data_IF_605947981451
#
_entry.id   IF_605947981451
#
_cell.length_a   1.000
_cell.length_b   1.000
_cell.length_c   1.000
_cell.angle_alpha   90.00
_cell.angle_beta   90.00
_cell.angle_gamma   90.00
#
_symmetry.space_group_name_H-M   'P 1'
#
loop_
_entity.id
_entity.type
_entity.pdbx_description
1 polymer ?
#
# COMPACT_ATOMS: atom_id res chain seq x y z
N UNK A 1 -24.51 -48.21 -90.69
CA UNK A 1 -25.70 -48.24 -90.29
C UNK A 1 -26.02 -49.06 -89.07
N UNK A 2 -26.82 -47.83 -88.35
CA UNK A 2 -27.66 -47.96 -87.28
C UNK A 2 -26.88 -48.36 -86.04
N UNK A 3 -26.38 -47.33 -85.00
CA UNK A 3 -27.55 -46.61 -83.87
C UNK A 3 -27.48 -47.29 -82.95
N UNK A 4 -27.93 -46.95 -81.92
CA UNK A 4 -28.16 -46.61 -80.49
C UNK A 4 -27.99 -45.97 -79.37
N UNK A 5 -28.36 -44.79 -79.50
CA UNK A 5 -28.05 -44.11 -78.04
C UNK A 5 -28.31 -44.66 -76.91
N UNK A 6 -27.52 -45.27 -75.59
CA UNK A 6 -28.06 -45.26 -74.23
C UNK A 6 -27.66 -43.81 -73.53
N UNK A 7 -28.57 -42.39 -72.81
CA UNK A 7 -28.48 -41.71 -71.81
C UNK A 7 -27.78 -42.54 -70.85
N UNK A 8 -26.72 -41.92 -70.51
CA UNK A 8 -26.74 -42.56 -68.44
C UNK A 8 -26.54 -41.21 -67.93
N UNK A 9 -27.85 -41.09 -66.93
CA UNK A 9 -27.98 -39.97 -66.18
C UNK A 9 -26.97 -39.89 -65.22
N UNK A 10 -25.94 -38.86 -65.00
CA UNK A 10 -25.38 -38.80 -63.94
C UNK A 10 -25.97 -37.80 -62.58
N UNK A 11 -25.64 -38.75 -61.72
CA UNK A 11 -26.19 -38.08 -60.57
C UNK A 11 -24.96 -37.23 -59.90
N UNK A 12 -25.29 -35.94 -59.91
CA UNK A 12 -24.45 -35.13 -58.97
C UNK A 12 -25.09 -35.19 -57.37
N UNK A 13 -23.61 -36.08 -56.65
CA UNK A 13 -23.94 -36.29 -55.47
C UNK A 13 -22.72 -34.33 -54.87
N UNK A 14 -23.64 -33.85 -54.21
CA UNK A 14 -23.22 -32.59 -53.68
C UNK A 14 -22.75 -32.78 -52.18
N UNK A 15 -21.49 -33.12 -51.94
CA UNK A 15 -21.18 -32.89 -50.71
C UNK A 15 -20.90 -31.95 -50.32
N UNK A 16 -21.59 -31.37 -48.85
CA UNK A 16 -21.96 -30.31 -48.33
C UNK A 16 -20.46 -30.31 -47.07
N UNK A 17 -19.43 -29.83 -47.29
CA UNK A 17 -18.62 -29.67 -46.32
C UNK A 17 -18.81 -28.70 -45.34
N UNK A 18 -19.18 -29.34 -43.92
CA UNK A 18 -20.05 -28.73 -42.99
C UNK A 18 -18.23 -28.38 -42.14
N UNK A 19 -17.86 -27.15 -42.46
CA UNK A 19 -16.49 -26.15 -41.97
C UNK A 19 -17.24 -26.00 -40.74
N UNK A 20 -16.85 -26.92 -39.78
CA UNK A 20 -16.81 -26.07 -37.90
C UNK A 20 -15.62 -25.81 -37.84
N UNK A 21 -15.98 -24.80 -37.61
CA UNK A 21 -15.14 -23.00 -37.46
C UNK A 21 -15.08 -23.82 -35.45
N UNK A 22 -14.16 -24.25 -35.51
CA UNK A 22 -13.93 -24.45 -33.81
C UNK A 22 -13.45 -23.14 -33.23
N UNK A 23 -14.41 -22.17 -32.90
CA UNK A 23 -14.22 -21.12 -31.83
C UNK A 23 -13.04 -21.41 -30.49
N UNK A 24 -12.12 -21.75 -31.12
CA UNK A 24 -10.91 -21.80 -29.80
C UNK A 24 -11.50 -20.68 -28.93
N UNK A 25 -12.20 -21.04 -27.77
CA UNK A 25 -12.06 -19.92 -26.66
C UNK A 25 -11.18 -20.07 -26.13
N UNK A 26 -9.71 -19.16 -26.83
CA UNK A 26 -8.29 -18.91 -26.05
C UNK A 26 -8.94 -18.12 -25.34
N UNK A 27 -8.63 -19.38 -23.95
CA UNK A 27 -8.88 -18.71 -22.56
C UNK A 27 -7.93 -17.50 -22.55
N UNK A 28 -8.49 -16.13 -22.01
CA UNK A 28 -7.37 -14.78 -22.08
C UNK A 28 -6.75 -15.15 -21.04
N UNK A 29 -5.42 -15.01 -21.19
CA UNK A 29 -4.15 -15.15 -19.70
C UNK A 29 -4.61 -14.09 -19.15
N UNK A 30 -4.40 -14.48 -18.01
CA UNK A 30 -4.22 -13.40 -16.80
C UNK A 30 -3.57 -12.37 -16.32
N UNK A 31 -4.14 -11.00 -16.35
CA UNK A 31 -3.05 -9.62 -17.03
C UNK A 31 -1.93 -9.21 -15.61
N UNK A 32 -0.75 -9.96 -15.91
CA UNK A 32 0.12 -9.99 -14.78
C UNK A 32 -0.28 -8.67 -14.03
N UNK A 33 0.30 -8.88 -13.02
CA UNK A 33 0.76 -7.58 -12.04
C UNK A 33 2.10 -7.76 -10.76
N UNK A 34 2.95 -7.16 -11.34
CA UNK A 34 3.84 -6.76 -9.92
C UNK A 34 3.24 -5.71 -9.15
N UNK A 35 3.18 -6.40 -7.84
CA UNK A 35 3.02 -5.37 -6.83
C UNK A 35 3.97 -5.06 -5.52
N UNK A 36 4.27 -4.08 -5.36
CA UNK A 36 5.40 -3.79 -4.43
C UNK A 36 4.68 -2.71 -3.00
N UNK A 37 4.88 -3.94 -2.01
CA UNK A 37 4.32 -3.21 -0.86
C UNK A 37 5.84 -2.09 -0.17
N UNK A 38 5.10 -1.68 0.30
CA UNK A 38 6.25 -0.23 1.06
C UNK A 38 6.99 -0.81 2.18
N UNK A 39 6.84 -2.30 2.74
CA UNK A 39 7.51 -2.72 4.00
C UNK A 39 7.81 -4.19 4.00
N UNK A 40 8.64 -4.93 4.53
CA UNK A 40 8.61 -6.39 4.60
C UNK A 40 7.11 -7.02 5.17
N UNK A 41 7.04 -8.51 5.09
CA UNK A 41 5.67 -9.15 5.04
C UNK A 41 5.97 -9.57 6.29
N UNK A 42 4.65 -8.54 7.29
CA UNK A 42 4.35 -8.50 8.31
C UNK A 42 2.91 -8.22 8.49
N UNK A 43 1.81 -8.22 9.91
CA UNK A 43 0.98 -8.39 9.70
C UNK A 43 -0.56 -8.02 8.72
N UNK A 44 0.06 -6.74 8.48
CA UNK A 44 -0.80 -5.93 7.56
C UNK A 44 -0.66 -6.30 5.77
N UNK A 45 0.85 -6.94 5.91
CA UNK A 45 0.81 -7.77 4.54
C UNK A 45 -0.65 -8.71 4.41
N UNK A 46 -1.14 -9.35 4.94
CA UNK A 46 -2.53 -9.92 5.16
C UNK A 46 -3.17 -9.92 4.18
N UNK A 47 -3.60 -8.12 4.32
CA UNK A 47 -4.64 -7.70 3.38
C UNK A 47 -4.64 -7.96 1.62
N UNK A 48 -2.65 -8.04 1.29
CA UNK A 48 -2.89 -8.35 -0.15
C UNK A 48 -2.20 -10.60 -0.34
N UNK A 49 -2.05 -10.52 0.38
CA UNK A 49 -1.67 -12.10 0.82
C UNK A 49 -2.94 -12.85 0.58
N UNK A 50 -4.07 -12.65 1.51
CA UNK A 50 -5.28 -13.37 1.45
C UNK A 50 -6.01 -13.11 0.17
N UNK A 51 -6.11 -11.98 -0.23
CA UNK A 51 -6.87 -12.06 -1.91
C UNK A 51 -6.21 -13.03 -2.59
N UNK A 52 -4.71 -13.29 -2.43
CA UNK A 52 -3.94 -13.64 -3.71
C UNK A 52 -4.43 -15.10 -3.36
N UNK A 53 -4.01 -15.49 -1.80
CA UNK A 53 -3.87 -17.13 -1.87
C UNK A 53 -5.66 -17.73 -1.72
N UNK A 54 -6.41 -16.60 -1.89
CA UNK A 54 -7.74 -17.07 -2.13
C UNK A 54 -8.28 -16.96 -3.05
N UNK A 55 -7.37 -16.63 -4.39
CA UNK A 55 -7.60 -17.03 -5.66
C UNK A 55 -8.55 -15.59 -6.52
N UNK A 56 -8.90 -14.41 -5.11
CA UNK A 56 -9.52 -13.96 -5.77
C UNK A 56 -8.93 -12.69 -6.78
N UNK A 57 -8.08 -12.29 -6.96
CA UNK A 57 -7.23 -11.87 -7.70
C UNK A 57 -7.31 -12.85 -9.45
N UNK A 58 -7.49 -13.90 -9.51
CA UNK A 58 -7.64 -15.37 -10.34
C UNK A 58 -8.67 -15.44 -10.64
N UNK A 59 -9.82 -15.09 -10.49
CA UNK A 59 -11.45 -14.85 -10.25
C UNK A 59 -11.66 -13.81 -11.52
N UNK A 60 -10.84 -12.49 -11.49
CA UNK A 60 -11.07 -11.44 -12.03
C UNK A 60 -10.05 -11.41 -13.17
N UNK A 61 -9.08 -12.45 -13.24
CA UNK A 61 -8.36 -12.52 -14.46
C UNK A 61 -7.11 -11.90 -14.06
N UNK A 62 -6.80 -11.55 -13.18
CA UNK A 62 -5.20 -11.22 -12.50
C UNK A 62 -4.14 -12.20 -11.93
N UNK A 63 -3.06 -11.76 -12.32
CA UNK A 63 -2.10 -12.14 -12.22
C UNK A 63 -1.00 -11.55 -11.02
N UNK A 64 -1.20 -11.82 -9.93
CA UNK A 64 -0.83 -10.55 -8.81
C UNK A 64 0.47 -11.48 -8.49
N UNK A 65 1.95 -10.95 -8.48
CA UNK A 65 2.80 -11.05 -8.03
C UNK A 65 3.32 -10.05 -6.78
N UNK A 66 3.26 -10.45 -5.63
CA UNK A 66 4.11 -9.00 -4.18
C UNK A 66 5.52 -10.01 -3.80
N UNK A 67 5.68 -8.03 -4.04
CA UNK A 67 7.16 -7.85 -3.27
C UNK A 67 7.35 -6.89 -2.28
N UNK A 68 8.30 -7.65 -0.82
CA UNK A 68 8.40 -6.87 -0.32
C UNK A 68 9.12 -5.62 -0.44
N UNK A 69 9.00 -4.54 0.55
CA UNK A 69 9.13 -3.20 0.42
C UNK A 69 10.10 -3.17 1.52
N UNK A 70 11.10 -1.78 1.15
CA UNK A 70 12.52 -1.32 2.11
C UNK A 70 11.40 0.08 2.58
N UNK A 71 10.46 0.51 2.50
CA UNK A 71 10.09 2.42 2.65
C UNK A 71 8.98 2.72 1.53
N UNK A 72 8.20 3.08 1.98
CA UNK A 72 6.96 4.00 1.26
C UNK A 72 7.95 4.72 -0.26
N UNK A 73 9.02 5.64 0.40
CA UNK A 73 9.65 6.05 -0.57
C UNK A 73 10.13 5.06 -1.95
N UNK A 74 10.81 4.04 -1.39
CA UNK A 74 11.42 3.51 -2.58
C UNK A 74 10.00 2.76 -3.38
N UNK A 75 8.92 2.23 -2.71
CA UNK A 75 7.63 2.00 -3.23
C UNK A 75 7.10 2.80 -4.74
N UNK A 76 6.90 4.29 -4.17
CA UNK A 76 7.21 5.00 -5.22
C UNK A 76 8.03 4.94 -6.21
N UNK A 77 9.57 5.02 -6.33
CA UNK A 77 10.03 5.81 -6.97
C UNK A 77 10.60 3.88 -7.94
N UNK A 78 9.86 2.36 -7.57
CA UNK A 78 9.96 1.14 -8.17
C UNK A 78 8.81 1.57 -9.44
N UNK A 79 7.59 1.57 -8.82
CA UNK A 79 6.48 2.18 -9.47
C UNK A 79 6.98 3.09 -10.51
N UNK A 80 7.17 4.60 -10.20
CA UNK A 80 7.61 5.71 -11.21
C UNK A 80 8.65 4.89 -12.44
N UNK A 81 9.81 3.81 -12.11
CA UNK A 81 10.45 3.46 -13.06
C UNK A 81 10.34 2.33 -13.57
N UNK A 82 8.39 1.67 -13.74
CA UNK A 82 7.57 0.88 -14.34
C UNK A 82 8.47 -0.55 -13.77
N UNK A 83 9.41 -0.83 -12.53
CA UNK A 83 9.74 -1.94 -12.40
C UNK A 83 8.31 -2.77 -11.71
N UNK A 84 7.60 -1.81 -11.33
CA UNK A 84 5.85 -2.39 -10.79
C UNK A 84 4.94 -1.70 -11.22
N UNK A 85 4.03 -2.27 -11.60
CA UNK A 85 2.47 -1.68 -12.18
C UNK A 85 1.90 -0.93 -10.78
N UNK A 86 2.05 -1.78 -9.79
CA UNK A 86 1.24 -1.23 -8.68
C UNK A 86 1.71 -1.33 -7.64
N UNK A 87 1.73 -0.89 -6.09
CA UNK A 87 1.59 -0.46 -5.15
C UNK A 87 1.18 0.01 -3.69
N UNK A 88 2.32 0.04 -2.73
CA UNK A 88 1.49 0.67 -1.39
C UNK A 88 2.70 1.25 -1.07
N UNK A 89 2.11 2.28 -0.70
CA UNK A 89 2.97 3.57 -0.06
C UNK A 89 2.08 4.85 0.31
N UNK A 90 2.80 5.62 1.34
CA UNK A 90 2.45 6.67 2.23
C UNK A 90 2.18 7.31 1.20
N UNK A 91 1.06 7.98 1.70
CA UNK A 91 0.50 8.99 0.26
C UNK A 91 1.61 10.78 0.57
N UNK A 92 1.88 10.96 1.88
CA UNK A 92 3.00 12.02 2.00
C UNK A 92 4.23 11.58 0.88
N UNK A 93 4.84 10.58 1.26
CA UNK A 93 6.14 10.07 0.10
C UNK A 93 5.69 10.20 -1.49
N UNK A 94 4.48 9.62 -1.91
CA UNK A 94 3.93 9.79 -2.83
C UNK A 94 3.92 11.09 -3.22
N UNK A 95 3.23 12.40 -2.62
CA UNK A 95 3.17 13.76 -2.40
C UNK A 95 4.71 14.72 -2.80
N UNK A 96 5.60 14.29 -1.84
CA UNK A 96 7.16 14.71 -1.63
C UNK A 96 7.54 14.23 -3.51
N UNK A 97 7.59 12.59 -3.83
CA UNK A 97 7.85 12.61 -5.28
C UNK A 97 7.03 13.41 -6.38
N UNK A 98 6.16 13.61 -6.03
CA UNK A 98 5.18 14.63 -7.36
C UNK A 98 5.95 15.77 -7.19
N UNK A 99 6.14 16.51 -5.93
CA UNK A 99 6.40 18.00 -5.89
C UNK A 99 8.30 17.93 -6.32
N UNK A 100 8.94 17.17 -5.97
CA UNK A 100 10.44 17.01 -6.12
C UNK A 100 11.07 16.39 -7.33
N UNK A 101 10.14 15.92 -8.49
CA UNK A 101 10.16 15.62 -9.81
C UNK A 101 8.70 15.96 -10.38
N UNK A 102 8.94 17.33 -10.90
CA UNK A 102 7.85 18.37 -11.44
C UNK A 102 7.33 17.56 -12.97
N UNK A 103 8.80 17.24 -13.64
CA UNK A 103 9.05 16.60 -15.10
C UNK A 103 9.11 15.03 -15.16
N UNK A 104 8.82 14.74 -14.43
CA UNK A 104 8.95 13.46 -14.61
C UNK A 104 7.93 12.27 -14.98
N UNK A 105 7.68 11.55 -16.26
CA UNK A 105 6.82 11.65 -17.42
C UNK A 105 5.98 10.20 -16.52
N UNK A 106 6.39 9.56 -15.22
CA UNK A 106 5.61 8.34 -15.29
C UNK A 106 5.55 8.54 -13.35
N UNK A 107 4.73 9.69 -13.03
CA UNK A 107 4.90 9.93 -11.56
C UNK A 107 3.62 8.79 -11.55
N UNK A 108 3.65 8.21 -10.46
CA UNK A 108 2.37 7.13 -9.89
C UNK A 108 1.32 7.64 -9.14
N UNK A 109 0.24 7.47 -9.04
CA UNK A 109 -1.01 8.03 -9.12
C UNK A 109 -2.06 7.15 -7.95
N UNK A 110 -2.02 7.38 -6.62
CA UNK A 110 -2.79 7.19 -5.58
C UNK A 110 -4.00 6.79 -6.32
N UNK A 111 -4.80 5.39 -5.97
CA UNK A 111 -6.51 5.17 -6.58
C UNK A 111 -7.16 4.41 -5.59
N UNK A 112 -6.88 3.96 -4.53
CA UNK A 112 -7.45 3.68 -3.28
C UNK A 112 -6.99 4.30 -1.85
N UNK A 113 -7.25 5.22 -0.76
CA UNK A 113 -6.98 4.85 0.50
C UNK A 113 -7.22 3.59 1.27
N UNK A 114 -5.91 2.90 2.31
CA UNK A 114 -6.14 1.96 2.70
C UNK A 114 -5.71 2.31 4.07
N UNK A 115 -5.20 3.33 4.68
CA UNK A 115 -4.56 3.93 5.82
C UNK A 115 -5.17 5.08 5.93
N UNK A 116 -6.42 5.02 6.84
CA UNK A 116 -7.11 6.70 6.66
C UNK A 116 -6.18 7.65 7.45
N UNK A 117 -5.59 6.84 8.75
CA UNK A 117 -4.72 8.18 9.46
C UNK A 117 -3.33 7.62 8.87
N UNK A 118 -2.18 8.34 9.29
CA UNK A 118 -0.98 8.44 9.27
C UNK A 118 -0.45 7.25 10.71
N UNK A 119 0.31 6.51 10.44
CA UNK A 119 0.88 5.47 11.85
C UNK A 119 2.05 6.28 12.16
N UNK A 120 2.77 7.30 11.39
CA UNK A 120 3.91 7.68 11.33
C UNK A 120 4.15 8.42 12.91
N UNK A 121 5.53 7.45 13.29
CA UNK A 121 5.64 8.34 14.77
C UNK A 121 7.13 8.45 15.05
N UNK A 122 7.79 9.28 15.99
CA UNK A 122 9.12 8.90 16.75
C UNK A 122 8.83 8.24 17.66
N UNK A 123 9.63 7.75 18.14
CA UNK A 123 9.53 6.42 19.23
C UNK A 123 11.35 6.59 19.94
N UNK A 124 11.04 6.56 20.95
CA UNK A 124 12.01 6.99 21.70
C UNK A 124 12.45 5.38 22.90
N UNK A 125 13.12 5.46 23.90
CA UNK A 125 13.22 4.97 25.18
C UNK A 125 13.34 5.77 26.22
N UNK A 126 12.29 5.36 27.47
CA UNK A 126 12.19 6.48 28.59
C UNK A 126 13.42 7.15 28.76
N UNK A 127 14.70 6.07 28.80
CA UNK A 127 16.34 6.44 29.09
C UNK A 127 16.63 7.32 28.55
N UNK A 128 16.18 7.78 27.16
CA UNK A 128 16.29 8.74 26.46
C UNK A 128 16.55 10.08 26.89
N UNK A 129 15.21 10.18 28.05
CA UNK A 129 14.70 11.61 28.22
C UNK A 129 14.04 12.22 27.43
N UNK A 130 13.74 11.53 26.33
CA UNK A 130 12.86 12.20 25.17
C UNK A 130 11.39 12.14 25.46
N UNK A 131 10.75 12.94 25.91
CA UNK A 131 9.00 13.01 26.17
C UNK A 131 8.27 13.77 25.15
N UNK A 132 9.06 14.98 24.56
CA UNK A 132 8.20 15.41 23.85
C UNK A 132 8.78 15.82 22.35
N UNK A 133 8.05 17.00 21.31
CA UNK A 133 9.06 16.72 20.30
C UNK A 133 10.30 17.85 20.34
N UNK A 134 10.54 18.67 20.78
CA UNK A 134 11.44 19.74 21.41
C UNK A 134 12.46 18.83 21.71
N UNK A 135 12.67 17.65 22.73
CA UNK A 135 13.88 17.23 23.27
C UNK A 135 14.01 16.68 21.83
N UNK A 136 14.07 16.39 20.96
CA UNK A 136 14.72 15.48 19.69
C UNK A 136 15.95 16.38 19.29
N UNK A 137 15.80 17.76 19.59
CA UNK A 137 16.76 19.07 19.21
C UNK A 137 18.19 18.06 19.77
N UNK A 138 19.18 17.84 18.09
CA UNK A 138 20.80 17.74 18.52
C UNK A 138 20.54 16.02 18.46
N UNK A 139 19.88 15.49 18.84
CA UNK A 139 19.65 13.74 19.32
C UNK A 139 19.93 12.95 17.40
N UNK A 140 20.13 11.86 18.23
CA UNK A 140 20.29 10.98 16.92
C UNK A 140 19.15 10.26 16.57
N UNK A 141 18.32 10.41 15.33
CA UNK A 141 17.85 9.71 14.58
C UNK A 141 17.61 8.42 13.96
N UNK A 142 17.20 7.82 14.14
CA UNK A 142 17.39 6.48 12.87
C UNK A 142 16.34 5.71 12.30
N UNK A 143 16.83 6.41 10.82
CA UNK A 143 15.71 5.35 9.82
C UNK A 143 16.24 4.70 8.80
N UNK A 144 15.59 4.00 7.82
CA UNK A 144 16.03 3.95 6.52
C UNK A 144 15.89 5.34 5.80
N UNK A 145 16.07 5.58 4.66
CA UNK A 145 16.25 6.59 3.83
C UNK A 145 14.82 6.56 3.00
N UNK A 146 14.23 5.88 2.73
CA UNK A 146 12.97 5.60 1.78
C UNK A 146 11.73 5.33 3.36
N UNK A 147 11.75 5.69 4.47
CA UNK A 147 10.87 5.24 5.68
C UNK A 147 10.05 6.04 5.47
N UNK A 148 8.79 6.10 5.28
CA UNK A 148 7.60 7.09 5.78
C UNK A 148 7.70 7.70 6.64
N UNK A 149 7.97 7.64 7.94
CA UNK A 149 8.34 8.48 9.15
C UNK A 149 9.12 9.48 9.04
N UNK A 150 10.26 9.21 8.43
CA UNK A 150 11.35 10.18 8.11
C UNK A 150 10.74 10.59 7.03
N UNK A 151 10.34 10.51 5.72
CA UNK A 151 9.88 11.37 4.90
C UNK A 151 8.89 12.25 4.98
N UNK A 152 7.90 11.85 6.43
CA UNK A 152 6.95 12.53 6.47
C UNK A 152 8.05 13.89 7.84
N UNK A 153 8.85 13.48 8.39
CA UNK A 153 9.70 13.99 9.96
C UNK A 153 9.43 15.48 9.46
N UNK A 154 10.02 16.35 8.23
CA UNK A 154 9.90 17.51 8.05
C UNK A 154 8.51 18.41 8.37
N UNK A 155 7.51 17.52 8.08
CA UNK A 155 6.28 18.17 7.94
C UNK A 155 6.17 17.81 10.17
N UNK A 156 6.59 17.07 10.61
CA UNK A 156 6.61 17.06 11.96
C UNK A 156 7.57 18.16 12.78
N UNK A 157 8.32 17.93 12.02
CA UNK A 157 9.79 18.81 12.67
C UNK A 157 9.40 20.51 11.92
N UNK A 158 8.19 20.93 11.54
CA UNK A 158 8.06 22.24 11.10
C UNK A 158 7.08 22.80 12.07
N UNK A 159 5.55 21.72 12.42
CA UNK A 159 4.85 21.93 12.89
C UNK A 159 4.95 21.75 14.53
N UNK A 160 6.05 21.69 14.99
CA UNK A 160 6.39 21.86 16.22
C UNK A 160 7.63 22.51 16.54
N UNK A 161 8.06 23.37 15.64
CA UNK A 161 9.60 24.32 15.94
C UNK A 161 10.73 22.79 16.14
N UNK A 162 10.53 22.02 15.62
CA UNK A 162 11.89 20.81 16.11
C UNK A 162 13.48 21.23 15.45
N UNK A 163 14.22 21.89 16.12
CA UNK A 163 15.45 22.22 15.17
C UNK A 163 16.20 21.41 14.75
N UNK A 164 17.44 21.46 14.58
CA UNK A 164 18.07 20.41 14.20
C UNK A 164 18.42 18.67 14.59
N UNK A 165 17.91 17.71 14.28
CA UNK A 165 18.31 16.48 14.02
C UNK A 165 19.60 15.94 13.44
N UNK A 166 20.25 14.60 13.54
CA UNK A 166 21.14 13.57 13.71
C UNK A 166 20.82 12.67 12.70
N UNK A 167 20.26 12.86 11.49
CA UNK A 167 20.33 11.40 10.82
C UNK A 167 21.31 10.08 11.17
N UNK A 168 21.00 9.02 11.71
CA UNK A 168 21.50 7.90 11.12
C UNK A 168 21.25 6.46 10.77
N UNK A 169 21.36 6.76 8.98
CA UNK A 169 20.72 5.78 7.98
C UNK A 169 21.20 4.32 8.34
N UNK A 170 20.35 3.48 8.07
CA UNK A 170 20.53 1.78 8.57
C UNK A 170 19.20 1.21 7.96
N UNK A 171 19.87 -0.03 7.50
CA UNK A 171 18.81 -1.20 6.78
C UNK A 171 17.35 -1.10 7.85
N UNK A 172 16.10 -1.35 7.27
CA UNK A 172 14.88 -1.59 7.63
C UNK A 172 14.99 -2.77 8.96
N UNK A 173 15.40 -3.83 8.89
CA UNK A 173 15.94 -5.01 9.72
C UNK A 173 16.80 -4.47 11.67
N UNK A 174 17.61 -3.39 10.89
CA UNK A 174 18.39 -2.73 11.87
C UNK A 174 17.63 -1.50 13.34
N UNK A 175 16.39 -1.21 12.38
CA UNK A 175 15.91 0.36 13.22
C UNK A 175 15.98 0.07 14.62
N UNK A 176 15.08 -1.03 14.81
CA UNK A 176 14.33 -0.74 16.71
C UNK A 176 15.58 -2.14 17.46
N UNK A 177 16.73 -2.46 16.80
CA UNK A 177 17.85 -3.14 17.29
C UNK A 177 18.75 -2.15 17.58
N UNK A 178 18.71 -1.16 16.49
CA UNK A 178 20.05 0.11 17.19
C UNK A 178 19.61 1.11 18.42
N UNK A 179 17.83 1.40 18.27
CA UNK A 179 17.29 2.21 19.25
C UNK A 179 17.40 1.17 20.80
N UNK A 180 17.25 -0.44 21.24
CA UNK A 180 16.95 -1.29 21.57
C UNK A 180 18.58 -0.87 22.65
N UNK A 181 19.43 -0.97 21.67
CA UNK A 181 21.02 -1.00 22.05
C UNK A 181 21.47 0.73 22.48
N UNK A 182 20.82 1.39 22.32
CA UNK A 182 21.08 3.25 22.42
C UNK A 182 22.46 3.80 21.65
N UNK A 183 22.41 2.89 19.84
CA UNK A 183 23.05 3.42 19.11
C UNK A 183 22.47 4.26 18.42
N UNK A 184 21.65 4.66 18.66
CA UNK A 184 20.35 5.59 18.66
C UNK A 184 20.07 6.46 19.24
N UNK A 185 19.24 7.64 19.77
CA UNK A 185 18.63 8.08 20.46
C UNK A 185 17.16 8.01 20.28
N UNK A 186 16.21 8.15 19.05
CA UNK A 186 15.05 8.20 19.03
C UNK A 186 15.36 7.09 17.32
N UNK A 187 13.94 6.58 16.98
CA UNK A 187 13.55 5.82 15.70
C UNK A 187 12.50 6.92 14.99
N UNK A 188 12.55 7.03 13.65
CA UNK A 188 10.66 7.23 13.04
C UNK A 188 10.45 6.26 12.09
N UNK A 189 9.20 5.46 12.36
CA UNK A 189 8.59 4.54 11.77
C UNK A 189 7.16 4.55 12.22
N UNK A 190 6.32 3.39 11.65
CA UNK A 190 5.06 2.89 11.93
C UNK A 190 5.15 2.73 13.52
N UNK A 191 3.82 3.36 14.02
CA UNK A 191 4.02 3.35 15.74
C UNK A 191 4.05 1.47 15.96
N UNK A 192 2.90 1.25 15.50
CA UNK A 192 2.85 -0.34 15.40
C UNK A 192 3.43 -1.35 15.35
N UNK A 193 4.35 -1.43 14.36
CA UNK A 193 5.56 -1.48 13.26
C UNK A 193 6.73 -1.59 14.54
N UNK A 194 7.30 -0.77 15.24
CA UNK A 194 8.21 -0.15 15.56
C UNK A 194 8.28 -0.59 17.12
N UNK A 195 6.90 -0.43 17.63
CA UNK A 195 6.38 -0.87 19.27
C UNK A 195 6.73 -2.30 19.15
N UNK A 196 5.88 -3.23 18.22
CA UNK A 196 6.04 -4.63 18.45
C UNK A 196 8.02 -5.61 18.27
N UNK A 197 8.36 -4.49 17.17
CA UNK A 197 9.63 -4.88 16.79
C UNK A 197 10.44 -4.95 17.91
N UNK A 198 10.16 -3.71 18.91
CA UNK A 198 11.08 -3.72 20.61
C UNK A 198 10.78 -4.53 21.04
N UNK A 199 9.86 -4.54 21.41
CA UNK A 199 8.96 -5.91 22.26
C UNK A 199 9.75 -7.48 22.30
N UNK A 200 9.77 -7.57 20.97
CA UNK A 200 10.42 -8.38 20.07
C UNK A 200 11.26 -9.09 20.47
N UNK A 201 12.47 -7.75 21.32
CA UNK A 201 14.11 -7.70 21.01
C UNK A 201 14.08 -7.38 22.59
N UNK A 202 12.77 -7.47 23.60
CA UNK A 202 12.98 -7.75 25.14
C UNK A 202 12.85 -6.26 25.51
N UNK A 203 12.45 -5.40 24.99
CA UNK A 203 11.71 -4.05 25.61
C UNK A 203 10.27 -3.67 25.95
N UNK A 204 10.24 -3.50 27.13
CA UNK A 204 8.87 -3.75 27.36
C UNK A 204 8.14 -2.39 27.21
N UNK A 205 6.58 -2.72 26.60
CA UNK A 205 5.80 -1.33 26.39
C UNK A 205 6.05 -0.31 27.14
N UNK A 206 6.28 -0.34 28.39
CA UNK A 206 6.12 0.54 29.47
C UNK A 206 7.35 1.74 29.29
N UNK A 207 8.61 1.18 28.73
CA UNK A 207 9.88 1.75 28.47
C UNK A 207 10.09 2.66 27.29
N UNK A 208 9.20 2.46 25.91
CA UNK A 208 9.04 3.43 25.11
C UNK A 208 8.04 4.33 25.11
N UNK A 209 8.50 5.34 24.25
CA UNK A 209 7.85 6.53 24.58
C UNK A 209 7.80 6.81 22.65
N UNK A 210 6.38 6.71 22.71
CA UNK A 210 5.30 7.50 21.22
C UNK A 210 5.55 8.86 21.03
N UNK A 211 5.81 9.31 20.19
CA UNK A 211 5.23 10.74 19.59
C UNK A 211 4.48 10.27 18.53
N UNK A 212 3.37 10.25 18.20
CA UNK A 212 2.50 10.24 16.84
C UNK A 212 2.66 11.50 16.46
N UNK A 213 2.50 11.27 14.92
CA UNK A 213 2.59 12.52 14.39
C UNK A 213 1.30 13.58 14.24
N UNK A 214 0.17 12.55 14.17
CA UNK A 214 -0.82 13.42 14.42
C UNK A 214 -1.62 13.94 15.47
N UNK A 215 -0.78 13.31 16.57
CA UNK A 215 -0.97 13.84 18.21
C UNK A 215 -0.26 15.49 18.42
N UNK A 216 0.84 15.49 17.34
CA UNK A 216 1.76 17.17 17.51
C UNK A 216 1.29 17.55 16.30
N UNK A 217 -0.12 17.80 15.72
CA UNK A 217 -0.32 18.59 14.72
C UNK A 217 -0.31 18.40 13.53
N UNK A 218 0.02 17.16 12.75
CA UNK A 218 0.56 16.51 11.31
C UNK A 218 -0.77 15.42 11.18
N UNK A 219 -1.54 15.92 10.90
CA UNK A 219 -3.06 15.25 10.55
C UNK A 219 -2.87 14.45 8.99
N UNK A 220 -1.87 13.67 8.90
CA UNK A 220 -1.33 13.22 7.18
C UNK A 220 -2.76 11.96 6.86
N UNK A 221 -3.01 11.25 6.07
CA UNK A 221 -3.67 10.59 5.50
C UNK A 221 -2.16 9.41 5.66
N UNK A 222 -2.26 8.21 5.69
CA UNK A 222 -1.59 6.61 5.43
C UNK A 222 -1.34 6.55 4.43
N UNK A 223 -0.87 5.23 4.20
CA UNK A 223 -0.93 4.25 2.76
C UNK A 223 -2.25 4.65 2.18
N UNK A 224 -1.80 4.19 0.57
CA UNK A 224 -2.63 3.65 -0.66
C UNK A 224 -2.03 3.23 -1.32
N UNK A 225 -3.07 2.88 -2.20
CA UNK A 225 -2.68 1.91 -3.28
C UNK A 225 -2.39 2.73 -4.07
N UNK A 226 -0.65 2.53 -4.78
CA UNK A 226 -0.47 3.74 -5.93
C UNK A 226 -0.25 2.66 -7.28
N UNK A 227 -0.81 3.27 -8.43
CA UNK A 227 -0.39 2.36 -9.86
C UNK A 227 0.34 3.58 -10.58
N UNK A 228 1.14 2.81 -12.31
CA UNK A 228 1.77 3.50 -12.55
C UNK A 228 0.97 4.14 -14.08
N UNK A 229 1.51 5.42 -14.57
CA UNK A 229 0.39 5.68 -15.59
C UNK A 229 0.35 5.35 -17.00
N UNK A 230 1.29 4.42 -17.21
CA UNK A 230 1.34 3.21 -18.40
C UNK A 230 -0.39 2.08 -17.80
N UNK A 231 0.15 1.79 -16.34
CA UNK A 231 -1.57 0.90 -15.78
C UNK A 231 -2.61 1.73 -15.89
N UNK A 232 -2.61 2.76 -15.78
CA UNK A 232 -3.91 3.52 -15.92
C UNK A 232 -4.61 3.56 -17.37
N UNK A 233 -2.99 4.23 -17.80
CA UNK A 233 -3.67 4.31 -19.59
C UNK A 233 -4.35 2.92 -19.73
N UNK A 234 -3.31 2.18 -19.88
CA UNK A 234 -3.57 0.79 -20.49
C UNK A 234 -4.35 -0.10 -20.44
N UNK A 235 -5.02 -0.41 -18.85
CA UNK A 235 -5.22 -1.25 -18.40
C UNK A 235 -6.28 -0.63 -17.46
N UNK A 236 -6.67 0.18 -17.54
CA UNK A 236 -7.36 0.77 -16.55
C UNK A 236 -8.96 0.05 -15.86
N UNK A 237 -8.96 -0.90 -17.08
CA UNK A 237 -10.41 -2.43 -16.14
C UNK A 237 -9.88 -3.29 -15.16
N UNK A 238 -8.19 -3.33 -15.39
CA UNK A 238 -7.81 -4.06 -14.37
C UNK A 238 -7.27 -3.84 -13.20
N UNK A 239 -6.69 -2.57 -12.63
CA UNK A 239 -7.05 -1.46 -11.61
C UNK A 239 -8.32 -1.94 -11.16
N UNK A 240 -9.52 -1.28 -11.53
CA UNK A 240 -11.13 -1.33 -11.15
C UNK A 240 -11.08 -3.28 -10.68
N UNK A 241 -10.80 -3.68 -11.09
CA UNK A 241 -10.83 -5.60 -10.82
C UNK A 241 -9.89 -5.75 -9.68
N UNK A 242 -8.56 -5.23 -9.95
CA UNK A 242 -7.85 -5.59 -8.43
C UNK A 242 -8.40 -4.94 -7.19
N UNK A 243 -8.82 -3.18 -7.26
CA UNK A 243 -9.23 -2.81 -6.81
C UNK A 243 -10.60 -3.64 -5.59
N UNK A 244 -11.38 -4.14 -6.53
CA UNK A 244 -12.61 -5.06 -6.08
C UNK A 244 -12.26 -6.25 -5.40
N UNK A 245 -11.04 -6.75 -5.88
CA UNK A 245 -10.62 -8.26 -5.45
C UNK A 245 -9.96 -7.44 -4.03
N UNK A 246 -9.37 -7.08 -4.02
CA UNK A 246 -8.79 -6.27 -2.75
C UNK A 246 -9.47 -5.85 -1.28
N UNK A 247 -10.41 -5.43 -2.27
CA UNK A 247 -11.68 -4.90 -0.65
C UNK A 247 -12.21 -6.12 -0.41
N UNK A 248 -12.94 -6.91 -1.43
CA UNK A 248 -13.20 -8.49 -0.91
C UNK A 248 -12.37 -9.03 0.31
N UNK A 249 -11.19 -9.24 -0.28
CA UNK A 249 -9.84 -9.58 0.83
C UNK A 249 -10.02 -8.94 2.05
N UNK A 250 -10.07 -7.44 2.32
CA UNK A 250 -9.48 -6.69 3.12
C UNK A 250 -11.02 -7.11 4.18
N UNK A 251 -12.04 -7.19 3.65
CA UNK A 251 -13.25 -7.27 4.57
C UNK A 251 -13.20 -8.85 5.36
N UNK A 252 -12.80 -9.48 4.65
CA UNK A 252 -11.99 -10.59 5.18
C UNK A 252 -11.26 -11.05 6.43
N UNK A 253 -10.49 -9.84 6.18
CA UNK A 253 -9.11 -10.13 6.86
C UNK A 253 -9.44 -8.97 8.22
N UNK A 254 -10.52 -7.55 7.69
CA UNK A 254 -10.45 -7.42 9.20
C UNK A 254 -11.46 -8.37 9.87
N UNK A 255 -12.21 -9.14 9.26
CA UNK A 255 -13.91 -9.59 10.05
C UNK A 255 -12.89 -11.00 10.96
N UNK A 256 -11.61 -11.29 10.33
CA UNK A 256 -10.69 -12.46 10.97
C UNK A 256 -9.90 -12.68 10.40
N UNK A 257 -8.82 -12.26 11.70
CA UNK A 257 -7.23 -11.07 11.28
C UNK A 257 -6.47 -12.78 11.91
N UNK A 258 -6.71 -13.19 12.68
CA UNK A 258 -6.38 -14.47 13.17
C UNK A 258 -6.36 -15.77 12.14
N UNK A 259 -7.38 -15.85 11.52
CA UNK A 259 -7.28 -16.47 9.74
C UNK A 259 -6.34 -15.93 8.94
N UNK A 260 -6.52 -14.47 9.07
CA UNK A 260 -6.03 -14.52 8.15
C UNK A 260 -4.08 -14.00 7.62
N UNK A 261 -3.50 -14.02 9.41
CA UNK A 261 -2.33 -14.13 9.69
C UNK A 261 -1.88 -15.14 9.14
N UNK A 262 -2.17 -16.49 8.85
CA UNK A 262 -1.92 -17.67 8.40
C UNK A 262 -1.52 -17.28 7.01
N UNK A 263 -1.73 -16.67 6.42
CA UNK A 263 -1.28 -16.35 4.49
C UNK A 263 -0.08 -15.63 4.76
N UNK A 264 0.02 -14.39 5.91
CA UNK A 264 1.55 -14.16 6.27
C UNK A 264 2.74 -15.01 6.41
N UNK A 265 2.22 -16.35 7.32
CA UNK A 265 3.13 -16.91 7.65
C UNK A 265 3.46 -18.18 6.79
N UNK A 266 2.16 -18.40 5.89
CA UNK A 266 3.37 -19.09 4.38
C UNK A 266 3.65 -18.06 3.70
N UNK A 267 3.70 -17.30 3.26
CA UNK A 267 4.66 -16.43 2.93
C UNK A 267 6.34 -16.41 3.43
N UNK A 268 6.17 -16.21 4.34
CA UNK A 268 7.11 -16.17 5.82
C UNK A 268 7.05 -16.78 6.75
N UNK A 269 7.96 -18.09 6.42
CA UNK A 269 7.47 -18.76 7.73
C UNK A 269 8.51 -18.58 9.05
N UNK A 270 9.20 -17.70 9.05
CA UNK A 270 10.13 -17.20 10.19
C UNK A 270 9.23 -16.33 10.84
N UNK A 271 7.81 -15.82 10.63
CA UNK A 271 7.35 -14.16 11.47
C UNK A 271 7.07 -15.38 12.43
N UNK A 272 6.77 -14.22 14.18
CA UNK A 272 6.06 -14.79 15.24
C UNK A 272 4.42 -14.56 14.71
N UNK A 273 3.89 -15.53 14.58
CA UNK A 273 2.23 -15.72 14.63
C UNK A 273 1.04 -14.65 15.18
N UNK A 274 1.77 -15.08 17.26
CA UNK A 274 0.73 -13.94 17.80
C UNK A 274 1.06 -12.96 17.33
N UNK A 275 2.52 -12.15 17.32
CA UNK A 275 2.80 -10.74 17.29
C UNK A 275 2.78 -10.37 16.47
N UNK A 276 1.94 -10.74 14.82
CA UNK A 276 1.96 -10.40 13.57
C UNK A 276 0.29 -10.26 13.43
N UNK A 277 -0.35 -11.07 14.54
CA UNK A 277 -1.57 -10.98 14.36
C UNK A 277 -2.13 -9.66 15.33
N UNK A 278 -1.06 -9.61 16.37
CA UNK A 278 -1.19 -7.97 17.09
C UNK A 278 -1.07 -6.98 16.82
N UNK A 279 0.13 -6.62 15.25
CA UNK A 279 0.58 -6.11 14.77
C UNK A 279 -0.68 -6.05 13.65
N UNK A 280 -1.30 -7.02 13.20
CA UNK A 280 -2.40 -6.27 11.79
C UNK A 280 -3.73 -6.02 12.69
N UNK A 281 -4.15 -5.92 14.22
CA UNK A 281 -5.62 -5.97 14.63
C UNK A 281 -4.69 -4.18 14.76
N UNK A 282 -3.55 -4.06 15.19
CA UNK A 282 -3.48 -2.52 15.76
C UNK A 282 -3.37 -1.53 14.67
N UNK A 283 -2.97 -2.13 13.01
CA UNK A 283 -2.94 -1.38 12.22
C UNK A 283 -4.47 -1.27 12.10
N UNK A 284 -5.60 -2.26 11.94
CA UNK A 284 -6.63 -2.34 11.44
C UNK A 284 -7.61 -1.07 12.35
N UNK A 285 -7.28 -1.39 14.17
CA UNK A 285 -8.07 -0.70 14.73
C UNK A 285 -7.47 1.37 14.69
N UNK A 286 -6.25 0.75 14.71
CA UNK A 286 -5.56 3.24 14.31
C UNK A 286 -5.55 3.18 12.89
N UNK A 287 -6.05 2.57 11.93
CA UNK A 287 -5.44 3.46 10.71
C UNK A 287 -6.31 2.94 9.74
N UNK A 288 -6.96 1.85 9.41
CA UNK A 288 -8.00 1.62 8.66
C UNK A 288 -9.33 1.75 9.07
N UNK A 289 -9.64 1.30 10.35
CA UNK A 289 -11.05 1.42 10.84
C UNK A 289 -10.90 2.41 11.52
N UNK A 290 -10.33 3.66 11.56
CA UNK A 290 -10.67 4.71 12.53
C UNK A 290 -11.77 5.28 12.21
N UNK A 291 -11.76 6.42 13.56
CA UNK A 291 -13.44 7.25 13.01
C UNK A 291 -13.14 8.18 12.00
N UNK A 292 -12.26 8.67 11.42
CA UNK A 292 -12.26 9.34 10.18
C UNK A 292 -12.50 8.23 9.25
N UNK A 293 -11.82 7.06 8.97
CA UNK A 293 -12.22 6.24 7.71
C UNK A 293 -13.58 5.87 8.30
N UNK A 294 -14.24 5.35 9.38
CA UNK A 294 -15.49 5.60 9.32
C UNK A 294 -16.36 6.91 8.63
N UNK A 295 -16.15 7.83 8.59
CA UNK A 295 -16.81 9.16 8.48
C UNK A 295 -16.48 9.66 6.76
N UNK A 296 -15.66 9.31 6.10
CA UNK A 296 -15.02 9.69 5.11
C UNK A 296 -15.71 8.21 4.05
N UNK A 297 -15.31 7.02 4.64
CA UNK A 297 -15.36 5.21 3.91
C UNK A 297 -13.92 4.93 3.62
N UNK A 298 -14.00 3.44 3.57
CA UNK A 298 -13.16 3.07 3.16
C UNK A 298 -13.04 2.76 1.90
N UNK A 299 -11.60 3.24 1.14
CA UNK A 299 -11.28 3.51 0.26
C UNK A 299 -11.42 5.04 -0.16
N UNK A 300 -11.87 6.00 0.06
CA UNK A 300 -12.18 6.99 0.33
C UNK A 300 -11.16 8.19 0.62
N UNK A 301 -11.50 9.59 0.24
CA UNK A 301 -11.21 10.73 0.96
C UNK A 301 -12.00 11.81 0.56
N UNK A 302 -11.51 12.89 2.02
CA UNK A 302 -11.88 14.06 2.08
C UNK A 302 -11.27 14.96 1.30
N UNK A 303 -11.97 15.71 0.52
CA UNK A 303 -11.02 16.50 -0.43
C UNK A 303 -10.51 17.67 0.33
N UNK A 304 -11.15 18.18 1.39
CA UNK A 304 -10.28 19.33 2.73
C UNK A 304 -9.30 19.33 2.77
N UNK A 305 -9.17 18.24 3.53
CA UNK A 305 -8.06 16.95 4.22
C UNK A 305 -7.08 16.74 3.54
N UNK A 306 -7.00 16.14 1.74
CA UNK A 306 -6.08 15.92 0.68
C UNK A 306 -5.39 17.53 0.68
N UNK A 307 -6.25 18.53 0.37
CA UNK A 307 -5.69 19.69 -0.28
C UNK A 307 -4.77 20.27 0.78
N UNK A 308 -5.36 19.89 2.40
CA UNK A 308 -4.42 20.56 3.59
C UNK A 308 -3.05 19.68 3.69
N UNK A 309 -3.31 18.11 3.39
CA UNK A 309 -2.17 17.63 3.34
C UNK A 309 -1.22 17.76 2.29
N UNK A 310 -1.95 18.43 1.11
CA UNK A 310 -0.58 18.30 -0.34
C UNK A 310 -0.13 19.68 -0.14
N UNK A 311 -0.50 20.72 0.67
CA UNK A 311 -0.30 22.30 1.20
C UNK A 311 0.81 21.77 2.69
N UNK A 312 0.26 20.92 3.33
CA UNK A 312 1.56 20.97 4.31
C UNK A 312 3.24 20.09 3.80
N UNK A 313 2.98 19.43 2.73
CA UNK A 313 4.06 18.29 2.18
C UNK A 313 4.70 19.68 1.64
N UNK A 314 4.27 20.24 0.54
CA UNK A 314 4.40 21.29 -0.40
C UNK A 314 5.45 22.51 0.37
N UNK A 315 4.71 22.61 1.77
CA UNK A 315 5.47 23.85 2.64
C UNK A 315 6.44 23.53 3.59
N UNK A 316 6.60 22.04 3.44
CA UNK A 316 7.54 21.51 4.64
C UNK A 316 8.77 20.95 3.86
N UNK A 317 8.88 20.13 2.42
CA UNK A 317 10.14 20.00 1.90
C UNK A 317 10.46 21.22 1.18
N UNK A 318 10.51 22.40 1.14
CA UNK A 318 10.17 23.33 0.29
C UNK A 318 10.37 23.06 -1.28
N UNK A 319 9.51 21.92 -1.57
CA UNK A 319 9.30 21.75 -3.41
C UNK A 319 9.56 22.67 -4.19
N UNK A 320 9.77 21.73 -5.48
CA UNK A 320 9.91 22.56 -6.50
C UNK A 320 8.98 23.10 -7.22
N UNK A 321 7.87 21.88 -7.10
CA UNK A 321 6.71 22.81 -7.11
C UNK A 321 5.61 22.18 -6.20
N UNK A 322 4.50 23.08 -6.24
CA UNK A 322 3.13 22.30 -4.99
C UNK A 322 3.02 21.17 -6.12
N UNK A 323 2.00 20.59 -4.30
CA UNK A 323 1.33 19.01 -4.67
C UNK A 323 0.14 19.57 -5.33
N UNK A 324 -0.53 18.88 -6.56
CA UNK A 324 -1.99 19.19 -7.04
C UNK A 324 -2.39 17.58 -6.59
N UNK A 325 -3.65 18.28 -5.77
CA UNK A 325 -4.35 16.89 -5.38
C UNK A 325 -4.67 15.72 -7.10
N UNK A 326 -5.23 16.55 -7.41
CA UNK A 326 -5.30 15.93 -9.03
C UNK A 326 -4.61 15.04 -10.11
N UNK A 327 -3.32 15.82 -9.58
CA UNK A 327 -1.84 14.95 -10.05
C UNK A 327 -1.78 13.60 -9.05
N UNK A 328 -2.24 13.25 -8.06
CA UNK A 328 -1.78 12.54 -6.66
C UNK A 328 -2.91 11.78 -6.80
N UNK A 329 -4.45 11.92 -6.94
CA UNK A 329 -5.30 11.11 -6.67
C UNK A 329 -6.40 11.23 -7.73
N UNK A 330 -6.94 9.93 -7.88
CA UNK A 330 -7.66 9.39 -8.80
C UNK A 330 -8.45 8.39 -8.03
N UNK A 331 -9.68 8.73 -7.86
CA UNK A 331 -11.09 7.80 -7.22
C UNK A 331 -11.95 7.17 -8.34
N UNK A 332 -11.78 7.54 -9.54
CA UNK A 332 -12.43 6.94 -10.65
C UNK A 332 -12.03 5.55 -10.89
N UNK A 333 -11.43 5.03 -10.36
CA UNK A 333 -11.64 3.24 -10.16
C UNK A 333 -11.89 2.86 -8.97
N UNK A 334 -12.44 3.34 -7.45
CA UNK A 334 -13.02 2.89 -6.43
C UNK A 334 -14.35 1.97 -6.84
N UNK A 335 -14.16 0.76 -6.42
CA UNK A 335 -15.33 -0.22 -6.08
C UNK A 335 -16.63 0.68 -5.99
N UNK A 336 -17.85 0.42 -6.10
CA UNK A 336 -19.04 0.69 -5.83
C UNK A 336 -19.46 1.23 -4.10
N UNK A 337 -19.94 1.87 -3.71
CA UNK A 337 -20.16 2.48 -2.20
C UNK A 337 -20.42 0.78 -1.22
N UNK A 338 -21.47 0.14 -2.17
CA UNK A 338 -21.88 -1.38 -0.99
C UNK A 338 -20.26 -2.06 -1.14
N UNK A 339 -19.92 -2.63 -2.23
CA UNK A 339 -18.59 -3.13 -2.24
C UNK A 339 -17.02 -2.78 -1.06
N UNK A 340 -17.21 -1.20 -1.12
CA UNK A 340 -16.19 -0.68 0.14
C UNK A 340 -17.15 -0.33 1.55
N UNK A 341 -17.97 -0.98 1.63
CA UNK A 341 -19.04 -0.85 3.12
C UNK A 341 -17.96 -2.36 3.65
N UNK A 342 -17.34 -2.35 4.22
CA UNK A 342 -16.46 -3.65 4.64
C UNK A 342 -15.70 -2.85 6.22
N UNK A 343 -15.78 -1.70 6.52
CA UNK A 343 -15.46 -1.92 8.04
C UNK A 343 -16.05 -2.41 9.05
N UNK A 344 -15.27 -3.24 10.18
CA UNK A 344 -16.03 -4.03 11.17
C UNK A 344 -17.28 -2.65 11.68
N UNK A 345 -18.25 -3.47 12.59
CA UNK A 345 -19.03 -2.78 13.27
C UNK A 345 -18.25 -2.47 14.46
N UNK A 346 -18.55 -1.17 15.26
CA UNK A 346 -17.84 -1.04 16.42
C UNK A 346 -18.11 -1.69 17.73
N UNK A 347 -17.04 -2.29 18.70
CA UNK A 347 -17.65 -2.76 19.45
C UNK A 347 -17.58 -2.17 20.66
N UNK A 348 -19.09 -2.07 20.62
CA UNK A 348 -19.57 -1.61 21.49
C UNK A 348 -19.09 -1.85 23.63
#
# INVERSE_FOLDING_TARGET
MNKRLTFKALAATTLAAATLVATGAFAQANTPIKFVLDWRFEGPSALFLSPIAKGYFKDVKLDVNLDAGTGSGAAVQRVATGAYEMGFADMAALMEFHANNPDAPNKPVAVMMVYNNTPAAVLALKKSGITKPADLVGKKLGAPVFDAGRRAFPIFQKANAVGAVNWVTMDPPLRETMLARGDVDAITGFSFTSLLNLEARGVKAEDVVILPYPNYGVKLYGNVVIASPKMIKENPAAIKAFLSAFTKGAKEVMAKPDVAIQYVKNRDGIINVELEERRLRLAIDSVINSPDARAEGFGQINPGRMSLMASQVSDAFNTKSRVKVDDVWNGSFLPTKAELNVLPAVKK
#
